data_IF_131890964034
#
_entry.id   IF_131890964034
#
_cell.length_a   1.000
_cell.length_b   1.000
_cell.length_c   1.000
_cell.angle_alpha   90.00
_cell.angle_beta   90.00
_cell.angle_gamma   90.00
#
_symmetry.space_group_name_H-M   'P 1'
#
loop_
_entity.id
_entity.type
_entity.pdbx_description
1 polymer ?
#
# COMPACT_ATOMS: atom_id res chain seq x y z
N UNK A 1 20.64 -8.52 -1.65
CA UNK A 1 21.81 -8.66 -2.35
C UNK A 1 22.35 -7.83 -3.21
N UNK A 2 23.58 -7.88 -3.37
CA UNK A 2 23.88 -6.64 -4.60
C UNK A 2 24.57 -7.67 -5.58
N UNK A 3 23.89 -7.06 -6.77
CA UNK A 3 24.14 -7.67 -8.22
C UNK A 3 25.80 -7.28 -8.58
N UNK A 4 25.87 -6.26 -8.17
CA UNK A 4 27.27 -5.73 -8.79
C UNK A 4 27.32 -4.01 -8.06
N UNK A 5 28.24 -3.26 -7.66
CA UNK A 5 28.30 -2.07 -7.38
C UNK A 5 27.41 -0.72 -7.57
N UNK A 6 26.53 -0.73 -8.58
CA UNK A 6 25.70 -0.23 -8.76
C UNK A 6 23.87 -0.78 -8.77
N UNK A 7 23.68 -2.03 -8.22
CA UNK A 7 22.18 -2.50 -8.47
C UNK A 7 22.69 -3.37 -7.27
N UNK A 8 21.29 -3.28 -6.50
CA UNK A 8 20.91 -3.99 -5.24
C UNK A 8 19.48 -4.45 -5.87
N UNK A 9 19.38 -6.04 -4.95
CA UNK A 9 18.21 -6.54 -4.62
C UNK A 9 17.52 -6.36 -3.65
N UNK A 10 16.70 -5.92 -3.19
CA UNK A 10 15.89 -5.58 -1.77
C UNK A 10 14.60 -6.54 -1.88
N UNK A 11 14.45 -7.71 -0.86
CA UNK A 11 13.26 -8.13 -0.73
C UNK A 11 12.49 -7.87 0.59
N UNK A 12 11.48 -7.17 0.76
CA UNK A 12 10.64 -7.13 1.64
C UNK A 12 9.01 -7.73 1.53
N UNK A 13 8.51 -7.92 3.03
CA UNK A 13 7.17 -8.72 2.93
C UNK A 13 5.78 -6.96 3.12
N UNK A 14 5.51 -7.15 2.41
CA UNK A 14 4.78 -5.96 1.91
C UNK A 14 2.84 -6.18 1.90
N UNK A 15 1.74 -5.44 2.21
CA UNK A 15 0.52 -6.02 1.93
C UNK A 15 0.63 -5.38 0.67
N UNK A 16 -0.50 -6.38 -0.11
CA UNK A 16 -0.61 -5.99 -1.38
C UNK A 16 -1.54 -4.87 -1.62
N UNK A 17 -1.98 -4.68 -0.20
CA UNK A 17 -2.98 -3.44 -0.76
C UNK A 17 -2.57 -2.44 -0.81
N UNK A 18 -1.12 -2.00 -0.21
CA UNK A 18 0.01 -0.95 -0.35
C UNK A 18 0.81 -0.67 -1.74
N UNK A 19 1.00 -2.05 -2.25
CA UNK A 19 1.62 -2.32 -3.71
C UNK A 19 0.61 -1.47 -4.26
N UNK A 20 -0.61 -1.63 -4.61
CA UNK A 20 -1.72 -1.05 -5.41
C UNK A 20 -2.33 -0.05 -5.16
N UNK A 21 -1.38 1.22 -4.21
CA UNK A 21 -1.98 2.48 -4.03
C UNK A 21 -0.46 3.45 -3.90
N UNK A 22 0.02 4.33 -5.35
CA UNK A 22 0.97 4.92 -5.23
C UNK A 22 2.45 4.14 -4.93
N UNK A 23 2.60 3.34 -4.74
CA UNK A 23 3.91 2.46 -4.85
C UNK A 23 4.44 2.36 -5.61
N UNK A 24 4.14 2.00 -6.84
CA UNK A 24 4.75 1.96 -8.14
C UNK A 24 5.35 3.10 -8.57
N UNK A 25 4.37 4.24 -9.14
CA UNK A 25 4.62 5.64 -9.02
C UNK A 25 5.96 6.52 -7.98
N UNK A 26 5.56 5.97 -6.60
CA UNK A 26 7.08 6.56 -5.63
C UNK A 26 7.98 5.96 -5.61
N UNK A 27 8.42 4.42 -6.19
CA UNK A 27 9.16 3.79 -6.47
C UNK A 27 10.10 4.30 -7.61
N UNK A 28 8.94 4.35 -8.96
CA UNK A 28 9.75 5.03 -9.90
C UNK A 28 10.40 6.46 -10.01
N UNK A 29 9.77 7.25 -9.22
CA UNK A 29 10.28 8.50 -8.56
C UNK A 29 11.40 8.41 -8.00
N UNK A 30 11.61 7.96 -6.39
CA UNK A 30 12.73 7.54 -6.30
C UNK A 30 14.12 6.82 -6.40
N UNK A 31 14.10 6.19 -7.65
CA UNK A 31 14.40 5.59 -8.29
C UNK A 31 15.10 6.16 -9.86
N UNK A 32 14.52 7.42 -9.81
CA UNK A 32 14.62 7.84 -11.40
C UNK A 32 14.57 7.12 -12.90
N UNK A 33 13.35 6.10 -12.37
CA UNK A 33 12.87 5.32 -13.56
C UNK A 33 13.85 3.88 -13.41
N UNK A 34 15.39 3.98 -12.66
CA UNK A 34 15.49 2.59 -13.05
C UNK A 34 15.20 1.41 -12.00
N UNK A 35 14.65 1.79 -10.73
CA UNK A 35 14.00 0.17 -10.01
C UNK A 35 12.97 -0.36 -10.65
N UNK A 36 12.89 -1.50 -11.21
CA UNK A 36 11.96 -2.56 -11.08
C UNK A 36 11.10 -3.22 -10.08
N UNK A 37 10.18 -3.67 -9.57
CA UNK A 37 9.59 -4.58 -9.06
C UNK A 37 9.41 -5.98 -9.42
N UNK A 38 8.57 -6.97 -8.84
CA UNK A 38 8.26 -7.87 -8.99
C UNK A 38 7.95 -8.77 -7.65
N UNK A 39 6.49 -9.33 -7.72
CA UNK A 39 5.86 -9.48 -6.57
C UNK A 39 5.06 -10.79 -6.84
N UNK A 40 5.34 -11.62 -5.74
CA UNK A 40 4.67 -12.59 -5.47
C UNK A 40 3.56 -12.94 -4.46
N UNK A 41 2.46 -13.47 -4.77
CA UNK A 41 1.67 -13.70 -3.11
C UNK A 41 2.11 -14.80 -2.55
N UNK A 42 2.85 -13.99 -1.03
CA UNK A 42 3.31 -15.01 0.16
C UNK A 42 1.97 -15.80 0.55
N UNK A 43 1.20 -14.91 1.93
CA UNK A 43 0.56 -15.77 2.73
C UNK A 43 -0.68 -14.80 3.06
N UNK A 44 -1.78 -15.14 3.57
CA UNK A 44 -3.10 -14.29 4.00
C UNK A 44 -1.78 -14.18 5.54
N UNK A 45 -1.82 -13.16 6.10
CA UNK A 45 -1.87 -13.00 7.34
C UNK A 45 -2.84 -11.99 8.18
N UNK A 46 -3.07 -12.21 9.41
CA UNK A 46 -4.09 -11.50 10.38
C UNK A 46 -3.52 -9.94 10.50
N UNK A 47 -4.80 -9.19 10.17
CA UNK A 47 -4.73 -7.83 10.21
C UNK A 47 -5.69 -7.07 10.95
N UNK A 48 -5.24 -5.94 11.19
CA UNK A 48 -6.56 -5.47 11.98
C UNK A 48 -6.63 -4.49 11.22
N UNK A 49 -7.88 -4.57 10.47
CA UNK A 49 -8.45 -3.57 9.72
C UNK A 49 -9.73 -3.11 10.06
N UNK A 50 -10.06 -2.35 9.79
CA UNK A 50 -11.61 -1.50 9.96
C UNK A 50 -12.46 -1.16 8.89
N UNK A 51 -13.29 -0.68 8.76
CA UNK A 51 -14.42 -0.36 7.81
C UNK A 51 -14.34 1.17 8.42
N UNK A 52 -14.25 2.10 7.37
CA UNK A 52 -14.33 3.32 7.31
C UNK A 52 -15.49 4.03 6.82
N UNK A 53 -16.28 4.29 7.35
CA UNK A 53 -17.56 5.21 6.90
C UNK A 53 -17.35 6.61 6.24
N UNK A 54 -17.67 7.29 5.41
CA UNK A 54 -17.80 7.98 4.57
C UNK A 54 -19.34 9.22 5.24
N UNK A 55 -19.68 9.82 5.39
CA UNK A 55 -20.91 10.92 5.85
C UNK A 55 -21.15 11.83 4.65
N UNK A 56 -21.81 11.94 4.29
CA UNK A 56 -21.76 12.96 3.10
C UNK A 56 -23.51 13.44 3.68
N UNK A 57 -23.45 14.75 3.95
CA UNK A 57 -24.74 15.61 4.62
C UNK A 57 -25.35 14.60 5.55
N UNK A 58 -24.93 14.32 6.83
CA UNK A 58 -25.36 13.40 7.66
C UNK A 58 -25.64 11.73 7.12
N UNK A 59 -25.82 11.38 5.66
CA UNK A 59 -26.56 10.13 5.35
C UNK A 59 -24.94 9.51 5.06
N UNK A 60 -25.07 7.94 6.02
CA UNK A 60 -23.80 7.29 5.47
C UNK A 60 -24.09 6.77 3.96
N UNK A 61 -22.79 6.82 3.66
CA UNK A 61 -22.41 6.64 1.37
C UNK A 61 -21.72 5.23 1.67
N UNK A 62 -22.18 4.15 2.08
CA UNK A 62 -21.72 3.23 1.83
C UNK A 62 -20.87 2.83 0.37
N UNK A 63 -21.13 3.19 -0.52
CA UNK A 63 -20.49 3.26 -1.47
C UNK A 63 -18.37 4.06 -1.43
N UNK A 64 -18.67 4.97 -0.25
CA UNK A 64 -17.33 5.23 -0.43
C UNK A 64 -16.71 5.21 1.09
N UNK A 65 -17.08 3.84 1.55
CA UNK A 65 -16.33 2.69 2.70
C UNK A 65 -15.43 2.45 2.05
N UNK A 66 -14.44 2.24 3.08
CA UNK A 66 -13.03 0.88 2.55
C UNK A 66 -12.60 0.89 3.82
N UNK A 67 -12.22 -0.26 3.65
CA UNK A 67 -11.57 -1.04 4.41
C UNK A 67 -9.75 -0.66 4.75
N UNK A 68 -9.12 -0.14 6.11
CA UNK A 68 -7.99 0.63 6.05
C UNK A 68 -7.73 -0.29 7.05
N UNK A 69 -5.81 -0.64 7.20
CA UNK A 69 -5.70 -0.95 8.47
C UNK A 69 -5.88 0.18 9.64
N UNK A 70 -6.25 0.00 11.24
CA UNK A 70 -6.29 0.68 12.06
C UNK A 70 -5.24 1.74 12.79
N UNK A 71 -4.36 1.40 12.07
CA UNK A 71 -3.22 2.57 12.42
C UNK A 71 -2.99 3.46 11.25
N UNK A 72 -3.99 3.47 10.36
CA UNK A 72 -3.78 4.07 8.93
C UNK A 72 -5.32 4.89 8.93
N UNK A 73 -6.12 4.69 9.76
CA UNK A 73 -7.30 5.14 9.87
C UNK A 73 -7.34 7.03 9.79
N UNK A 74 -6.46 7.03 10.54
CA UNK A 74 -6.76 8.86 10.54
C UNK A 74 -5.64 9.57 9.73
N UNK A 75 -4.90 8.60 8.54
CA UNK A 75 -4.25 9.05 6.98
C UNK A 75 -5.15 8.89 6.14
N UNK A 76 -6.26 7.81 5.87
CA UNK A 76 -6.74 7.86 5.21
C UNK A 76 -8.18 8.44 4.79
N UNK A 77 -8.75 8.98 6.27
CA UNK A 77 -10.35 9.34 6.77
C UNK A 77 -9.69 11.02 6.49
N UNK A 78 -8.39 11.69 5.68
CA UNK A 78 -8.48 13.05 5.93
C UNK A 78 -8.54 13.84 4.50
#
# INVERSE_FOLDING_TARGET
>A
EYLNAERAILHYHIPLSSILVDFYDRLKSASSGYASLNYELSDYKEADIVKLNVFVAEEDQEALASLVYRDETYRAGR
#
